data_IF_655861034845
#
_entry.id   IF_655861034845
#
_cell.length_a   1.000
_cell.length_b   1.000
_cell.length_c   1.000
_cell.angle_alpha   90.00
_cell.angle_beta   90.00
_cell.angle_gamma   90.00
#
_symmetry.space_group_name_H-M   'P 1'
#
loop_
_entity.id
_entity.type
_entity.pdbx_description
1 polymer ?
#
# COMPACT_ATOMS: atom_id res chain seq x y z
N UNK A 1 8.05 31.78 3.20
CA UNK A 1 7.32 31.38 3.06
C UNK A 1 7.70 29.54 4.12
N UNK A 2 7.11 28.84 4.27
CA UNK A 2 7.28 27.95 5.16
C UNK A 2 7.67 26.46 4.70
N UNK A 3 8.80 25.79 4.89
CA UNK A 3 9.27 24.71 3.94
C UNK A 3 7.65 23.62 4.25
N UNK A 4 7.96 22.56 3.54
CA UNK A 4 6.97 21.74 3.41
C UNK A 4 7.10 20.42 4.74
N UNK A 5 5.66 20.10 4.72
CA UNK A 5 5.86 19.28 5.53
C UNK A 5 5.50 17.66 4.23
N UNK A 6 6.61 16.71 4.52
CA UNK A 6 6.49 15.58 4.00
C UNK A 6 6.28 14.11 4.96
N UNK A 7 4.95 13.38 4.44
CA UNK A 7 4.29 12.55 5.71
C UNK A 7 3.99 11.76 4.13
N UNK A 8 4.71 10.60 4.04
CA UNK A 8 4.34 9.48 3.40
C UNK A 8 3.28 8.49 3.97
N UNK A 9 1.76 8.22 3.29
CA UNK A 9 1.30 7.24 4.31
C UNK A 9 1.12 6.09 3.36
N UNK A 10 2.34 5.31 2.61
CA UNK A 10 2.69 4.54 1.86
C UNK A 10 4.02 4.39 2.34
N UNK A 11 4.57 3.29 2.90
CA UNK A 11 5.52 2.38 3.52
C UNK A 11 5.33 1.67 3.82
N UNK A 12 6.71 0.64 3.64
CA UNK A 12 6.58 -0.95 4.16
C UNK A 12 7.76 -1.29 5.09
N UNK A 13 7.39 -2.15 6.02
CA UNK A 13 8.28 -2.89 7.18
C UNK A 13 8.11 -4.06 7.42
N UNK A 14 9.02 -5.15 7.48
CA UNK A 14 8.69 -6.62 7.68
C UNK A 14 10.67 -6.72 7.96
N UNK A 15 10.37 -8.05 8.99
CA UNK A 15 11.65 -8.23 9.50
C UNK A 15 11.80 -9.41 8.56
N UNK A 16 13.49 -9.91 8.47
CA UNK A 16 13.80 -11.11 7.48
C UNK A 16 13.27 -12.07 8.13
N UNK A 17 12.23 -13.06 7.69
CA UNK A 17 11.34 -14.42 8.01
C UNK A 17 11.64 -14.88 8.79
N UNK A 18 13.21 -15.91 9.49
CA UNK A 18 13.33 -16.47 10.39
C UNK A 18 13.19 -15.79 11.88
N UNK A 19 13.83 -14.47 11.66
CA UNK A 19 13.42 -13.04 13.34
C UNK A 19 12.43 -13.13 13.68
N UNK A 20 11.04 -13.60 12.69
CA UNK A 20 9.97 -13.63 13.44
C UNK A 20 9.39 -14.65 14.03
N UNK A 21 10.49 -15.71 14.45
CA UNK A 21 10.07 -16.83 16.03
C UNK A 21 10.30 -15.95 16.89
N UNK A 22 11.03 -15.25 17.51
CA UNK A 22 11.00 -14.42 18.54
C UNK A 22 9.83 -13.91 18.91
N UNK A 23 8.68 -13.71 18.00
CA UNK A 23 7.59 -12.84 18.38
C UNK A 23 6.27 -13.26 17.95
N UNK A 24 6.76 -14.89 17.53
CA UNK A 24 5.46 -15.89 17.13
C UNK A 24 5.31 -16.84 18.51
N UNK A 25 3.94 -16.99 18.75
CA UNK A 25 3.63 -18.08 19.99
C UNK A 25 4.30 -19.38 19.85
N UNK A 26 4.61 -19.61 21.12
CA UNK A 26 5.82 -20.88 20.90
C UNK A 26 4.91 -22.45 20.48
N UNK A 27 3.88 -22.79 20.77
CA UNK A 27 2.76 -23.15 20.36
C UNK A 27 2.82 -23.98 18.65
N UNK A 28 3.54 -22.29 17.89
CA UNK A 28 3.53 -22.67 16.40
C UNK A 28 4.83 -22.29 16.15
N UNK A 29 5.98 -22.63 16.90
CA UNK A 29 7.15 -23.04 16.30
C UNK A 29 7.50 -24.07 15.37
N UNK A 30 6.89 -25.23 15.59
CA UNK A 30 7.43 -26.60 15.25
C UNK A 30 6.94 -25.94 13.58
N UNK A 31 5.99 -25.50 13.34
CA UNK A 31 5.19 -24.95 12.01
C UNK A 31 5.86 -24.32 11.15
N UNK A 32 6.13 -23.50 11.94
CA UNK A 32 7.33 -22.30 11.43
C UNK A 32 8.73 -22.55 11.04
N UNK A 33 8.97 -23.47 11.78
CA UNK A 33 10.82 -24.40 11.33
C UNK A 33 10.55 -24.90 9.95
N UNK A 34 8.98 -25.51 10.09
CA UNK A 34 9.09 -26.55 8.77
C UNK A 34 8.75 -25.42 7.44
N UNK A 35 8.05 -23.93 7.80
CA UNK A 35 7.88 -23.21 6.64
C UNK A 35 8.93 -22.55 6.33
N UNK A 36 10.18 -22.16 7.36
CA UNK A 36 11.53 -21.95 6.84
C UNK A 36 12.01 -23.14 6.05
N UNK A 37 12.17 -24.23 5.92
CA UNK A 37 12.54 -25.23 5.84
C UNK A 37 11.76 -25.30 4.20
N UNK A 38 10.80 -25.06 3.77
CA UNK A 38 10.23 -24.59 2.30
C UNK A 38 10.69 -23.97 1.98
N UNK A 39 10.53 -22.63 2.93
CA UNK A 39 11.19 -20.98 2.38
C UNK A 39 12.60 -21.22 1.63
N UNK A 40 12.99 -21.94 2.32
CA UNK A 40 14.91 -22.03 1.67
C UNK A 40 14.69 -22.50 0.71
N UNK A 41 13.89 -23.80 0.00
CA UNK A 41 13.93 -24.76 -1.03
C UNK A 41 13.79 -23.80 -2.23
N UNK A 42 12.72 -23.39 -1.92
CA UNK A 42 11.73 -22.29 -3.12
C UNK A 42 12.89 -21.27 -3.32
N UNK A 43 13.53 -20.87 -2.14
CA UNK A 43 14.64 -19.27 -2.78
C UNK A 43 15.98 -20.04 -3.05
N UNK A 44 16.14 -21.26 -2.85
CA UNK A 44 17.27 -21.90 -3.55
C UNK A 44 16.88 -22.56 -4.99
N UNK A 45 15.50 -22.86 -5.26
CA UNK A 45 15.29 -23.03 -6.36
C UNK A 45 15.29 -21.96 -7.51
N UNK A 46 14.98 -20.36 -6.72
CA UNK A 46 14.77 -19.38 -8.03
C UNK A 46 15.51 -18.88 -8.40
N UNK A 47 16.81 -19.00 -7.16
CA UNK A 47 18.00 -18.42 -7.65
C UNK A 47 18.96 -19.01 -8.45
N UNK A 48 18.81 -20.27 -8.56
CA UNK A 48 19.20 -21.93 -9.31
C UNK A 48 18.92 -21.36 -10.87
N UNK A 49 17.18 -20.95 -10.87
CA UNK A 49 16.58 -20.84 -11.80
C UNK A 49 16.64 -19.40 -12.82
N UNK A 50 17.01 -18.53 -11.51
CA UNK A 50 17.27 -16.89 -11.96
C UNK A 50 18.05 -16.40 -12.77
N UNK A 51 19.38 -17.52 -13.24
CA UNK A 51 20.22 -17.43 -14.45
C UNK A 51 19.89 -17.88 -15.81
N UNK A 52 18.72 -19.06 -15.86
CA UNK A 52 17.81 -19.05 -17.17
C UNK A 52 16.36 -18.32 -17.38
N UNK A 53 16.10 -16.92 -16.71
CA UNK A 53 14.64 -16.18 -16.48
C UNK A 53 14.24 -15.64 -17.53
N UNK A 54 14.34 -16.33 -18.67
CA UNK A 54 13.46 -15.89 -19.96
C UNK A 54 11.97 -16.10 -19.53
N UNK A 55 11.70 -16.66 -18.44
CA UNK A 55 10.37 -17.03 -17.97
C UNK A 55 10.01 -16.22 -16.63
N UNK A 56 10.95 -15.07 -15.65
CA UNK A 56 10.44 -14.40 -14.58
C UNK A 56 9.61 -13.39 -15.07
N UNK A 57 8.44 -13.04 -14.51
CA UNK A 57 8.21 -11.25 -14.54
C UNK A 57 9.14 -10.57 -14.27
N UNK A 58 8.77 -9.06 -15.30
CA UNK A 58 9.86 -8.37 -15.16
C UNK A 58 9.40 -7.64 -13.91
N UNK A 59 8.93 -7.51 -13.38
CA UNK A 59 8.28 -7.21 -11.89
C UNK A 59 9.52 -7.98 -10.52
N UNK A 60 9.05 -9.21 -11.10
CA UNK A 60 10.18 -10.29 -9.63
C UNK A 60 11.78 -9.97 -10.22
N UNK A 61 12.07 -9.77 -11.18
CA UNK A 61 13.54 -9.46 -11.40
C UNK A 61 14.09 -8.29 -10.91
N UNK A 62 13.07 -7.31 -10.88
CA UNK A 62 13.55 -5.45 -10.89
C UNK A 62 13.45 -5.73 -8.67
N UNK A 63 12.81 -6.69 -8.20
CA UNK A 63 12.64 -6.92 -6.90
C UNK A 63 13.84 -7.75 -6.69
N UNK A 64 14.39 -8.92 -7.03
CA UNK A 64 15.67 -9.49 -7.09
C UNK A 64 16.65 -8.63 -7.35
N UNK A 65 16.64 -7.97 -8.59
CA UNK A 65 18.10 -7.08 -8.63
C UNK A 65 18.28 -6.19 -7.33
N UNK A 66 17.09 -5.20 -7.22
CA UNK A 66 17.21 -4.45 -5.65
C UNK A 66 17.51 -5.26 -4.74
N UNK A 67 17.13 -5.94 -4.24
CA UNK A 67 16.70 -6.54 -2.60
C UNK A 67 17.85 -8.01 -2.68
N UNK A 68 18.51 -8.33 -3.66
CA UNK A 68 18.83 -9.76 -3.88
C UNK A 68 20.42 -9.92 -4.86
N UNK A 69 20.67 -8.50 -5.59
CA UNK A 69 21.99 -8.27 -6.10
C UNK A 69 23.10 -8.43 -5.43
N UNK A 70 24.23 -9.09 -5.39
CA UNK A 70 25.19 -8.73 -4.66
C UNK A 70 26.20 -7.91 -5.17
N UNK A 71 25.74 -7.26 -6.31
CA UNK A 71 26.03 -6.20 -7.19
C UNK A 71 25.81 -4.76 -6.90
N UNK A 72 24.71 -4.69 -6.16
CA UNK A 72 24.04 -3.64 -6.07
C UNK A 72 24.04 -3.47 -4.21
N UNK A 73 25.06 -3.21 -3.66
CA UNK A 73 25.33 -3.55 -2.03
C UNK A 73 24.80 -1.91 -1.64
N UNK A 74 24.49 -1.27 -2.23
CA UNK A 74 24.38 0.45 -2.08
C UNK A 74 22.66 0.57 -1.67
N UNK A 75 22.46 -0.59 -2.80
CA UNK A 75 21.16 0.01 -2.53
C UNK A 75 20.55 -1.30 -1.31
N UNK A 76 21.33 -2.06 -1.50
CA UNK A 76 20.45 -3.44 -0.12
C UNK A 76 20.83 -2.97 1.16
N UNK A 77 21.89 -2.09 1.63
CA UNK A 77 22.16 -1.77 2.67
C UNK A 77 20.92 -0.45 2.66
N UNK A 78 20.35 0.50 1.81
CA UNK A 78 19.46 1.31 2.30
C UNK A 78 18.01 0.60 2.14
N UNK A 79 17.45 -0.63 1.55
CA UNK A 79 16.27 -1.32 1.53
C UNK A 79 16.01 -2.18 3.45
N UNK A 80 17.29 -1.63 3.88
CA UNK A 80 17.49 -2.26 5.08
C UNK A 80 16.53 -1.46 6.02
N UNK A 81 16.28 -0.63 5.62
CA UNK A 81 15.30 0.77 6.53
C UNK A 81 13.93 -0.35 6.62
N UNK A 82 13.34 -1.38 5.83
CA UNK A 82 12.41 -2.15 5.76
C UNK A 82 12.19 -3.06 7.40
N UNK A 83 13.48 -2.78 8.03
CA UNK A 83 13.40 -3.58 9.18
C UNK A 83 14.64 -3.22 10.02
N UNK A 84 15.55 -2.04 9.56
CA UNK A 84 16.87 -1.58 10.12
C UNK A 84 16.39 0.24 11.13
N UNK A 85 15.85 0.88 11.95
CA UNK A 85 15.34 1.90 12.12
C UNK A 85 16.57 2.92 11.51
N UNK A 86 17.50 2.43 12.37
CA UNK A 86 18.57 4.14 12.19
C UNK A 86 18.68 4.47 10.57
N UNK A 87 18.79 3.12 9.65
CA UNK A 87 18.68 3.21 8.08
C UNK A 87 17.56 3.55 7.46
N UNK A 88 16.70 3.02 8.15
CA UNK A 88 15.25 4.09 7.73
C UNK A 88 15.13 5.27 8.09
N UNK A 89 15.22 5.54 8.84
CA UNK A 89 15.18 7.19 9.84
C UNK A 89 16.38 7.92 8.41
N UNK A 90 17.43 7.37 8.12
CA UNK A 90 18.37 8.10 7.77
C UNK A 90 17.71 8.29 5.66
N UNK A 91 16.61 7.32 5.58
CA UNK A 91 16.60 7.37 4.30
C UNK A 91 15.10 8.36 4.36
N UNK A 92 14.38 8.43 5.15
CA UNK A 92 13.59 9.41 5.57
C UNK A 92 13.85 10.73 5.85
N UNK A 93 15.05 11.14 6.17
CA UNK A 93 15.81 12.25 6.36
C UNK A 93 16.58 12.48 5.19
N UNK A 94 16.88 12.10 4.45
CA UNK A 94 18.02 12.29 2.78
C UNK A 94 16.33 13.04 1.81
N UNK A 95 15.01 12.45 1.98
CA UNK A 95 13.68 12.27 1.32
C UNK A 95 13.56 13.59 1.89
N UNK A 96 13.48 14.30 2.47
CA UNK A 96 12.57 15.44 3.81
C UNK A 96 11.49 14.64 4.25
N UNK A 97 11.29 13.59 4.42
CA UNK A 97 10.22 12.93 4.91
C UNK A 97 10.25 12.51 6.21
N UNK A 98 9.08 13.73 6.89
CA UNK A 98 9.28 13.73 8.81
C UNK A 98 8.54 12.44 9.76
N UNK A 99 7.30 11.85 8.35
CA UNK A 99 6.54 11.00 8.84
C UNK A 99 6.25 9.79 8.20
N UNK A 100 6.19 8.92 8.62
CA UNK A 100 5.77 7.84 7.65
C UNK A 100 4.30 6.68 8.02
N UNK A 101 3.48 6.37 7.17
CA UNK A 101 2.85 4.97 7.59
C UNK A 101 3.20 4.03 6.98
N UNK A 102 3.41 2.61 8.11
CA UNK A 102 4.01 1.88 7.53
C UNK A 102 2.56 0.63 7.53
N UNK A 103 3.33 0.02 6.13
CA UNK A 103 2.01 -1.21 6.02
C UNK A 103 3.37 -2.40 6.35
N UNK A 104 2.81 -3.87 6.80
CA UNK A 104 3.07 -4.87 6.77
C UNK A 104 3.34 -5.81 5.13
N UNK A 105 5.02 -5.42 5.02
CA UNK A 105 5.17 -6.11 4.07
C UNK A 105 6.64 -7.25 4.63
N UNK A 106 7.08 -8.12 3.65
CA UNK A 106 8.28 -8.86 3.76
C UNK A 106 9.45 -8.70 2.40
N UNK A 107 10.11 -7.52 2.48
CA UNK A 107 10.66 -7.56 1.30
C UNK A 107 11.78 -8.93 0.81
N UNK A 108 11.24 -8.75 -0.37
CA UNK A 108 12.33 -9.62 -1.51
C UNK A 108 11.72 -11.05 -1.18
N UNK A 109 12.56 -11.71 -0.70
CA UNK A 109 12.23 -13.09 -0.20
C UNK A 109 11.76 -13.45 1.17
N UNK A 110 11.66 -11.66 2.28
CA UNK A 110 11.06 -12.18 3.51
C UNK A 110 9.75 -12.01 3.37
N UNK A 111 9.09 -12.90 3.93
CA UNK A 111 7.89 -13.09 4.23
C UNK A 111 7.48 -12.95 5.54
N UNK A 112 6.49 -13.12 5.95
CA UNK A 112 5.54 -13.02 7.33
C UNK A 112 5.39 -14.91 7.79
N UNK A 113 5.22 -15.26 8.66
CA UNK A 113 5.03 -16.25 9.41
C UNK A 113 3.42 -16.72 8.58
N UNK A 114 3.74 -17.71 7.97
CA UNK A 114 2.22 -18.41 7.54
C UNK A 114 1.45 -17.91 6.44
N UNK A 115 2.22 -16.88 5.64
CA UNK A 115 1.74 -16.19 4.84
C UNK A 115 1.19 -14.73 4.77
N UNK A 116 1.44 -13.37 3.87
CA UNK A 116 1.87 -12.57 3.84
C UNK A 116 -0.11 -12.12 4.02
N UNK A 117 -0.31 -11.00 4.26
CA UNK A 117 -1.73 -10.38 3.91
C UNK A 117 -1.89 -10.18 2.06
N UNK A 118 -0.88 -10.37 1.09
CA UNK A 118 -1.45 -10.18 0.02
C UNK A 118 -1.51 -11.67 -0.60
N UNK A 119 -1.61 -12.50 -0.22
CA UNK A 119 -1.65 -14.32 -0.54
C UNK A 119 -0.76 -15.06 -1.10
N UNK A 120 0.27 -13.95 -1.60
CA UNK A 120 1.18 -14.88 -2.18
C UNK A 120 2.62 -15.22 -1.40
N UNK A 121 2.08 -16.11 -0.04
CA UNK A 121 3.07 -16.68 0.20
C UNK A 121 3.59 -17.78 -0.57
N UNK A 122 4.88 -18.28 -0.76
CA UNK A 122 5.29 -19.48 -1.93
C UNK A 122 4.95 -20.81 -1.28
N UNK A 123 4.71 -20.70 0.18
CA UNK A 123 4.05 -21.58 0.49
C UNK A 123 2.78 -21.67 0.84
N UNK A 124 1.73 -22.24 0.81
CA UNK A 124 0.32 -21.99 0.58
C UNK A 124 -0.08 -22.48 1.82
N UNK A 125 -0.28 -21.67 2.94
CA UNK A 125 -0.86 -21.86 4.35
C UNK A 125 -2.36 -21.46 4.17
N UNK A 126 -3.29 -22.52 4.47
CA UNK A 126 -4.86 -22.55 4.66
C UNK A 126 -5.51 -22.37 5.95
N UNK A 127 -4.71 -23.09 6.84
CA UNK A 127 -4.94 -22.82 8.28
C UNK A 127 -5.45 -21.14 8.65
N UNK A 128 -6.56 -20.79 9.13
CA UNK A 128 -6.76 -19.60 9.69
C UNK A 128 -5.74 -19.21 10.76
N UNK A 129 -5.87 -20.30 11.56
CA UNK A 129 -5.06 -20.17 13.33
C UNK A 129 -3.57 -19.76 13.23
N UNK A 130 -2.90 -20.25 11.83
CA UNK A 130 -1.56 -20.29 11.47
C UNK A 130 -1.47 -18.73 10.86
N UNK A 131 -2.19 -18.35 9.90
CA UNK A 131 -2.06 -16.88 9.01
C UNK A 131 -2.52 -15.42 10.39
N UNK A 132 -3.38 -15.99 11.08
CA UNK A 132 -3.95 -15.26 12.09
C UNK A 132 -2.56 -15.07 13.23
N UNK A 133 -1.73 -15.81 13.30
CA UNK A 133 -0.82 -15.92 14.21
C UNK A 133 0.30 -15.42 13.31
N UNK A 134 0.38 -15.51 12.44
CA UNK A 134 1.52 -14.98 11.61
C UNK A 134 1.34 -13.29 11.91
N UNK A 135 0.00 -12.81 11.42
CA UNK A 135 -0.33 -11.33 11.48
C UNK A 135 -0.07 -10.91 12.73
N UNK A 136 -0.71 -11.66 14.32
CA UNK A 136 0.49 -11.26 15.12
C UNK A 136 1.35 -10.91 15.78
N UNK A 137 2.20 -12.19 15.06
CA UNK A 137 3.99 -12.11 15.33
C UNK A 137 4.38 -10.92 14.61
N UNK A 138 3.92 -10.24 13.14
CA UNK A 138 3.86 -8.95 12.66
C UNK A 138 4.09 -8.18 13.73
N UNK A 139 2.35 -8.11 13.80
CA UNK A 139 1.99 -6.82 14.56
C UNK A 139 2.71 -6.39 16.02
N UNK A 140 3.28 -7.50 16.33
CA UNK A 140 4.41 -6.93 18.31
C UNK A 140 5.73 -7.10 17.54
N UNK A 141 6.54 -7.05 16.38
CA UNK A 141 7.54 -6.50 16.01
C UNK A 141 7.21 -5.08 15.52
N UNK A 142 6.33 -5.22 14.63
CA UNK A 142 5.70 -3.65 14.19
C UNK A 142 5.73 -2.48 15.48
N UNK A 143 4.98 -3.03 15.76
CA UNK A 143 4.63 -1.77 17.21
C UNK A 143 5.85 -1.49 18.12
N UNK A 144 7.08 -2.30 18.20
CA UNK A 144 8.40 -2.10 18.55
C UNK A 144 8.81 -1.28 17.99
N UNK A 145 8.82 -1.49 16.91
CA UNK A 145 10.10 -0.26 15.74
C UNK A 145 9.05 0.60 15.26
N UNK A 146 8.29 0.66 15.62
CA UNK A 146 7.70 2.36 15.24
C UNK A 146 7.43 3.12 16.60
N UNK A 147 7.21 1.93 17.73
CA UNK A 147 7.47 2.77 19.20
C UNK A 147 9.08 3.30 19.69
N UNK A 148 10.21 2.80 18.72
CA UNK A 148 11.58 3.31 19.17
C UNK A 148 11.90 4.47 17.78
N UNK A 149 10.93 4.89 17.04
CA UNK A 149 10.96 5.87 16.50
C UNK A 149 10.70 7.31 16.95
N UNK A 150 10.54 7.24 18.10
CA UNK A 150 10.13 8.42 18.55
C UNK A 150 8.51 9.25 17.90
N UNK A 151 7.67 8.63 17.35
CA UNK A 151 7.04 9.29 16.82
C UNK A 151 6.80 9.44 15.35
N UNK A 152 7.83 9.08 14.31
CA UNK A 152 7.88 9.50 13.16
C UNK A 152 7.09 8.58 12.92
N UNK A 153 7.12 7.09 12.79
CA UNK A 153 6.04 6.12 11.86
C UNK A 153 5.12 5.30 12.99
N UNK A 154 4.26 5.40 12.06
CA UNK A 154 2.76 4.94 12.14
C UNK A 154 2.40 3.91 11.86
N UNK A 155 2.46 2.42 12.70
CA UNK A 155 2.39 1.25 11.97
C UNK A 155 1.06 0.64 11.34
N UNK A 156 0.62 -0.10 10.78
CA UNK A 156 -0.67 -0.49 10.34
C UNK A 156 -0.81 -1.83 10.74
N UNK A 157 -2.05 -2.33 12.04
CA UNK A 157 -1.64 -3.81 11.84
C UNK A 157 -2.37 -4.63 10.47
N UNK A 158 -2.14 -5.79 10.73
CA UNK A 158 -2.51 -6.77 10.17
C UNK A 158 -3.42 -7.65 10.68
N UNK A 159 -4.84 -7.62 10.60
CA UNK A 159 -6.26 -8.11 10.98
C UNK A 159 -6.32 -9.08 9.83
N UNK A 160 -6.67 -10.23 11.00
CA UNK A 160 -7.04 -11.85 9.87
C UNK A 160 -8.67 -11.26 10.46
N UNK A 161 -9.60 -11.35 9.53
CA UNK A 161 -10.91 -11.34 9.62
C UNK A 161 -12.06 -12.40 10.10
N UNK A 162 -11.01 -14.18 10.07
CA UNK A 162 -11.69 -15.26 10.37
C UNK A 162 -12.79 -15.20 11.55
N UNK A 163 -11.77 -15.02 12.83
CA UNK A 163 -12.62 -15.10 13.80
C UNK A 163 -12.96 -13.55 14.44
N UNK A 164 -14.27 -13.00 14.39
CA UNK A 164 -14.42 -11.55 14.69
C UNK A 164 -14.28 -10.95 16.06
N UNK A 165 -14.26 -11.71 16.85
CA UNK A 165 -14.21 -11.26 18.28
C UNK A 165 -12.61 -11.42 19.12
N UNK A 166 -12.11 -12.64 18.06
CA UNK A 166 -10.05 -11.97 18.45
C UNK A 166 -9.87 -10.84 17.25
N UNK A 167 -10.50 -10.66 16.16
CA UNK A 167 -9.87 -9.58 15.51
C UNK A 167 -10.55 -7.96 15.86
N UNK A 168 -11.55 -7.95 16.96
CA UNK A 168 -11.67 -7.05 18.02
C UNK A 168 -11.06 -7.08 18.65
N UNK A 169 -10.28 -8.10 19.26
CA UNK A 169 -8.75 -8.42 20.46
C UNK A 169 -8.02 -7.96 19.59
N UNK A 170 -7.25 -8.42 18.59
CA UNK A 170 -6.08 -7.72 18.44
C UNK A 170 -6.40 -6.48 17.62
N UNK A 171 -7.24 -5.78 17.40
CA UNK A 171 -7.14 -4.38 17.39
C UNK A 171 -7.50 -3.62 18.39
N UNK A 172 -8.42 -4.02 19.29
CA UNK A 172 -7.67 -3.36 20.76
C UNK A 172 -6.37 -3.37 21.42
N UNK A 173 -5.14 -4.53 21.13
CA UNK A 173 -4.01 -4.86 21.60
C UNK A 173 -3.48 -3.58 20.36
N UNK A 174 -3.56 -3.76 19.42
CA UNK A 174 -2.40 -3.07 18.40
C UNK A 174 -2.83 -1.21 18.71
N UNK A 175 -4.18 -1.55 19.27
CA UNK A 175 -3.92 0.53 19.55
C UNK A 175 -3.65 0.74 20.72
N UNK A 176 -3.57 -0.14 21.49
CA UNK A 176 -2.58 0.01 22.68
C UNK A 176 -0.92 -0.21 22.31
N UNK A 177 -0.57 -1.23 21.83
CA UNK A 177 0.65 -1.18 21.50
C UNK A 177 1.06 0.22 20.78
N UNK A 178 0.25 1.07 20.47
CA UNK A 178 0.69 2.07 19.80
C UNK A 178 0.63 2.06 18.01
N UNK A 179 -0.04 1.20 17.61
CA UNK A 179 -0.29 1.25 16.12
C UNK A 179 -1.67 1.94 16.03
N UNK A 180 -1.22 2.75 14.68
CA UNK A 180 -3.13 3.57 14.58
C UNK A 180 -3.60 3.32 12.72
N UNK A 181 -3.57 2.29 12.71
CA UNK A 181 -4.59 1.66 11.92
C UNK A 181 -4.65 0.13 11.70
N UNK A 182 -5.61 -0.43 10.84
CA UNK A 182 -5.60 -1.27 10.37
C UNK A 182 -5.85 -1.80 8.99
N UNK A 183 -5.16 -3.22 8.52
CA UNK A 183 -5.12 -3.07 7.18
C UNK A 183 -5.89 -4.90 6.94
N UNK A 184 -7.24 -4.70 6.04
CA UNK A 184 -7.67 -5.98 6.21
C UNK A 184 -7.29 -6.55 4.91
N UNK A 185 -7.21 -8.01 4.69
CA UNK A 185 -7.03 -8.70 3.45
C UNK A 185 -8.48 -8.28 2.72
N UNK A 186 -7.87 -8.62 1.10
CA UNK A 186 -8.67 -8.20 -0.03
C UNK A 186 -10.18 -9.36 -0.30
N UNK A 187 -11.10 -8.66 -0.30
CA UNK A 187 -12.20 -9.46 -0.35
C UNK A 187 -12.24 -11.22 -1.00
N UNK A 188 -12.09 -12.19 0.12
CA UNK A 188 -12.10 -13.42 -0.15
C UNK A 188 -12.97 -14.25 -0.10
N UNK A 189 -13.36 -15.73 -0.45
CA UNK A 189 -14.75 -16.54 -0.58
C UNK A 189 -14.68 -17.62 0.96
N UNK A 190 -13.24 -17.49 1.82
CA UNK A 190 -12.95 -17.83 2.88
C UNK A 190 -13.18 -17.11 4.24
N UNK A 191 -14.23 -15.87 4.05
CA UNK A 191 -15.01 -14.96 5.05
C UNK A 191 -16.34 -13.99 4.28
N UNK A 192 -16.95 -14.02 5.06
CA UNK A 192 -18.21 -12.89 4.86
C UNK A 192 -18.02 -11.95 3.82
N UNK A 193 -18.61 -11.20 3.36
CA UNK A 193 -18.48 -10.05 2.61
C UNK A 193 -18.19 -9.12 3.57
N UNK A 194 -17.79 -8.09 3.59
CA UNK A 194 -17.16 -6.77 4.42
C UNK A 194 -18.57 -5.86 4.88
N UNK A 195 -19.56 -6.14 3.88
CA UNK A 195 -20.73 -5.14 4.14
C UNK A 195 -22.01 -5.79 5.38
N UNK A 196 -21.16 -7.56 5.65
CA UNK A 196 -22.09 -8.40 6.50
C UNK A 196 -22.31 -8.15 8.19
N UNK A 197 -23.27 -8.22 8.49
CA UNK A 197 -23.59 -7.58 10.18
C UNK A 197 -22.60 -7.92 10.95
N UNK A 198 -21.98 -9.26 10.43
CA UNK A 198 -21.08 -10.07 11.42
C UNK A 198 -19.78 -9.13 11.94
N UNK A 199 -19.31 -8.23 10.90
CA UNK A 199 -18.45 -6.96 10.95
C UNK A 199 -18.83 -6.22 11.83
N UNK A 200 -20.13 -5.38 12.11
CA UNK A 200 -20.35 -4.48 12.60
C UNK A 200 -19.33 -4.51 14.55
N UNK A 201 -19.00 -5.41 15.03
CA UNK A 201 -18.12 -5.41 15.71
C UNK A 201 -16.65 -4.57 16.16
N UNK A 202 -16.21 -5.56 14.14
CA UNK A 202 -14.70 -4.78 13.96
C UNK A 202 -15.42 -3.39 13.69
N UNK A 203 -16.07 -2.86 13.36
CA UNK A 203 -16.05 -1.49 12.70
C UNK A 203 -16.33 -0.84 14.18
N UNK A 204 -16.99 -1.13 14.84
CA UNK A 204 -17.42 -0.02 15.94
C UNK A 204 -16.18 -0.33 16.92
N UNK A 205 -15.14 -1.56 16.96
CA UNK A 205 -14.10 -0.39 17.74
C UNK A 205 -12.94 -0.21 16.81
N UNK A 206 -13.28 -0.02 15.82
CA UNK A 206 -11.98 0.63 14.77
C UNK A 206 -12.66 2.27 15.36
N UNK A 207 -14.14 2.70 14.61
CA UNK A 207 -14.63 4.11 15.03
C UNK A 207 -14.47 4.34 16.28
N UNK A 208 -14.78 3.05 17.48
CA UNK A 208 -14.40 3.97 19.24
C UNK A 208 -12.70 4.27 19.17
N UNK A 209 -12.15 3.17 19.18
CA UNK A 209 -10.54 3.93 18.70
C UNK A 209 -9.92 5.18 18.17
N UNK A 210 -10.45 5.19 16.83
CA UNK A 210 -10.39 5.67 15.53
C UNK A 210 -9.20 5.34 14.59
N UNK A 211 -9.23 3.95 14.86
CA UNK A 211 -8.31 2.84 14.18
C UNK A 211 -8.58 3.28 13.25
N UNK A 212 -7.92 3.82 11.83
CA UNK A 212 -8.37 3.31 10.25
C UNK A 212 -8.65 2.20 10.06
N UNK A 213 -9.14 1.95 8.93
CA UNK A 213 -9.30 0.77 8.35
C UNK A 213 -9.13 1.22 7.07
N UNK A 214 -7.68 0.29 6.05
CA UNK A 214 -7.66 0.42 5.26
C UNK A 214 -7.18 -0.69 4.02
N UNK A 215 -7.84 -0.75 2.59
CA UNK A 215 -7.62 -1.46 1.91
C UNK A 215 -5.83 -1.31 1.28
N UNK A 216 -5.48 -1.58 0.73
CA UNK A 216 -3.84 -1.72 -0.10
C UNK A 216 -3.94 -2.57 -0.90
N UNK A 217 -2.84 -2.29 -2.02
CA UNK A 217 -2.43 -2.59 -3.11
C UNK A 217 -2.46 -4.59 -2.57
N UNK A 218 -2.09 -5.33 -3.98
CA UNK A 218 -2.44 -6.53 -3.36
C UNK A 218 -2.70 -7.48 -4.15
N UNK A 219 -2.85 -9.17 -4.18
CA UNK A 219 -2.91 -9.95 -4.76
C UNK A 219 -4.65 -9.68 -5.48
N UNK A 220 -4.58 -10.31 -6.59
CA UNK A 220 -6.15 -10.46 -6.82
C UNK A 220 -6.80 -11.85 -6.49
N UNK A 221 -7.69 -12.61 -6.28
CA UNK A 221 -7.92 -13.59 -6.00
C UNK A 221 -7.57 -14.77 -6.93
N UNK A 222 -7.32 -15.77 -6.86
CA UNK A 222 -6.89 -16.87 -7.63
C UNK A 222 -8.02 -17.38 -8.74
N UNK A 223 -8.92 -17.26 -9.04
CA UNK A 223 -9.93 -17.54 -9.70
C UNK A 223 -9.59 -17.65 -11.53
N UNK A 224 -8.17 -17.22 -11.88
CA UNK A 224 -7.65 -17.23 -13.34
C UNK A 224 -7.02 -18.16 -13.99
N UNK A 225 -6.41 -19.25 -12.73
CA UNK A 225 -5.32 -20.30 -13.17
C UNK A 225 -4.14 -19.65 -13.15
N UNK A 226 -3.70 -20.26 -13.54
CA UNK A 226 -1.72 -20.32 -13.77
C UNK A 226 -0.89 -19.99 -15.51
N UNK A 227 -1.96 -19.55 -15.85
CA UNK A 227 -0.97 -19.54 -17.05
C UNK A 227 -0.94 -18.16 -17.49
N UNK A 228 -0.31 -17.92 -18.11
CA UNK A 228 0.44 -16.38 -18.70
C UNK A 228 -0.72 -15.68 -18.45
N UNK A 229 -1.86 -16.07 -19.76
CA UNK A 229 -2.82 -15.20 -20.13
C UNK A 229 -3.73 -14.73 -18.06
N UNK A 230 -3.99 -15.89 -17.42
CA UNK A 230 -4.54 -15.60 -16.01
C UNK A 230 -4.15 -14.79 -14.96
N UNK A 231 -2.48 -14.91 -15.60
CA UNK A 231 -1.53 -13.65 -14.63
C UNK A 231 -1.84 -12.39 -14.72
N UNK A 232 -1.82 -11.99 -16.62
CA UNK A 232 -2.41 -10.74 -16.65
C UNK A 232 -3.66 -10.50 -16.55
N UNK A 233 -4.57 -11.40 -16.67
CA UNK A 233 -6.18 -10.81 -15.92
C UNK A 233 -5.91 -10.88 -14.74
N UNK A 234 -5.16 -11.49 -13.65
CA UNK A 234 -5.05 -11.19 -12.72
C UNK A 234 -4.95 -9.45 -12.30
N UNK A 235 -3.66 -9.10 -12.79
CA UNK A 235 -2.96 -8.56 -13.09
C UNK A 235 -4.32 -7.13 -13.11
N UNK A 236 -4.67 -6.96 -14.31
CA UNK A 236 -5.42 -5.88 -14.97
C UNK A 236 -6.33 -5.66 -13.82
N UNK A 237 -7.50 -6.69 -13.12
CA UNK A 237 -8.36 -7.50 -12.54
C UNK A 237 -8.57 -6.62 -10.99
N UNK A 238 -7.24 -6.57 -10.47
CA UNK A 238 -6.71 -6.08 -9.15
C UNK A 238 -7.61 -5.37 -8.74
N UNK A 239 -7.23 -4.05 -9.43
CA UNK A 239 -8.11 -2.85 -9.23
C UNK A 239 -9.37 -3.10 -8.98
N UNK A 240 -10.10 -3.89 -9.31
CA UNK A 240 -11.78 -4.13 -9.38
C UNK A 240 -12.21 -4.90 -8.03
N UNK A 241 -11.58 -5.68 -7.69
CA UNK A 241 -11.12 -6.19 -6.33
C UNK A 241 -11.41 -5.19 -5.29
N UNK A 242 -10.08 -4.45 -4.99
CA UNK A 242 -10.37 -3.51 -4.18
C UNK A 242 -11.08 -2.60 -4.18
N UNK A 243 -12.29 -2.30 -5.50
CA UNK A 243 -12.85 -1.49 -5.42
C UNK A 243 -13.80 -1.39 -4.55
N UNK A 244 -14.78 -2.95 -4.88
CA UNK A 244 -15.43 -3.81 -3.85
C UNK A 244 -15.79 -3.58 -2.12
N UNK A 245 -14.49 -3.58 -1.67
CA UNK A 245 -14.81 -2.98 0.28
C UNK A 245 -15.43 -1.93 0.26
N UNK A 246 -15.05 -0.84 -0.70
CA UNK A 246 -16.04 0.66 -0.88
C UNK A 246 -17.53 0.67 -0.77
N UNK A 247 -17.45 0.19 -2.17
CA UNK A 247 -18.80 -0.25 -1.80
C UNK A 247 -19.98 -0.78 -1.49
N UNK A 248 -19.06 -2.44 -0.70
CA UNK A 248 -19.62 -2.93 0.62
C UNK A 248 -20.08 -2.17 1.92
N UNK A 249 -18.99 -1.34 2.29
CA UNK A 249 -19.23 -0.53 3.38
C UNK A 249 -20.24 0.68 2.83
N UNK A 250 -20.10 1.15 2.14
CA UNK A 250 -21.04 2.39 1.17
C UNK A 250 -22.88 2.02 1.71
N UNK A 251 -22.92 0.88 0.53
CA UNK A 251 -24.47 -0.11 0.47
C UNK A 251 -24.75 -0.65 1.42
N UNK A 252 -23.72 -1.65 2.43
CA UNK A 252 -23.74 -2.05 3.56
C UNK A 252 -24.33 -0.88 4.91
N UNK A 253 -24.31 0.11 5.14
CA UNK A 253 -24.77 1.24 5.68
C UNK A 253 -23.95 1.24 6.89
N UNK A 254 -22.37 0.23 6.38
CA UNK A 254 -21.47 0.40 7.69
C UNK A 254 -21.19 1.91 8.35
N UNK A 255 -20.55 2.91 7.09
CA UNK A 255 -20.68 4.71 7.61
C UNK A 255 -22.22 5.02 8.33
N UNK A 256 -23.08 4.76 8.30
CA UNK A 256 -24.34 5.02 8.93
C UNK A 256 -23.77 4.54 10.29
N UNK A 257 -23.54 3.33 10.39
CA UNK A 257 -23.97 2.60 11.63
C UNK A 257 -22.69 3.07 12.41
N UNK A 258 -21.55 3.34 11.85
CA UNK A 258 -20.29 3.89 12.44
C UNK A 258 -19.65 5.71 11.72
N UNK A 259 -20.40 6.20 12.02
CA UNK A 259 -20.22 7.55 11.80
C UNK A 259 -19.01 8.03 12.00
N UNK A 260 -18.11 7.35 12.47
CA UNK A 260 -16.69 7.73 13.22
C UNK A 260 -15.78 6.96 12.59
N UNK A 261 -15.65 5.89 11.74
CA UNK A 261 -15.15 5.03 11.30
C UNK A 261 -14.63 5.57 10.06
N UNK A 262 -12.81 5.67 9.86
CA UNK A 262 -12.57 6.27 8.95
C UNK A 262 -12.02 4.69 7.84
N UNK A 263 -12.22 5.20 6.61
CA UNK A 263 -11.50 4.15 5.76
C UNK A 263 -10.63 5.20 4.53
N UNK A 264 -9.47 4.49 4.32
CA UNK A 264 -7.93 4.74 3.20
C UNK A 264 -7.74 3.53 2.47
N UNK A 265 -7.80 4.32 1.49
CA UNK A 265 -7.33 3.51 0.16
C UNK A 265 -5.60 4.01 0.00
N UNK A 266 -5.09 2.97 -0.29
CA UNK A 266 -3.46 3.25 -0.17
C UNK A 266 -3.24 2.00 -1.24
N UNK A 267 -2.00 2.44 -2.55
CA UNK A 267 -1.78 1.33 -3.63
C UNK A 267 -2.47 1.36 -4.61
N UNK A 268 -3.60 1.58 -4.45
CA UNK A 268 -4.68 1.31 -5.58
C UNK A 268 -4.99 1.91 -6.57
N UNK A 269 -3.69 3.49 -6.80
CA UNK A 269 -4.38 4.61 -7.89
C UNK A 269 -5.75 5.24 -7.44
N UNK A 270 -6.13 6.44 -7.36
CA UNK A 270 -7.21 7.28 -7.24
C UNK A 270 -7.35 8.38 -8.08
N UNK A 271 -7.30 7.91 -9.52
CA UNK A 271 -7.48 8.23 -11.09
C UNK A 271 -9.04 7.56 -11.39
N UNK A 272 -9.51 5.87 -10.91
CA UNK A 272 -10.46 5.46 -11.23
C UNK A 272 -11.99 6.25 -10.02
N UNK A 273 -11.60 6.47 -8.71
CA UNK A 273 -12.06 7.36 -7.58
C UNK A 273 -13.01 7.92 -8.06
N UNK A 274 -12.88 9.24 -9.17
CA UNK A 274 -14.23 10.26 -8.83
C UNK A 274 -15.11 10.05 -9.13
N UNK A 275 -14.94 8.81 -10.77
CA UNK A 275 -15.87 7.89 -11.79
C UNK A 275 -16.63 7.00 -10.63
N UNK A 276 -16.00 6.19 -10.28
CA UNK A 276 -16.77 5.44 -9.22
C UNK A 276 -17.58 5.67 -8.13
N UNK A 277 -16.74 6.50 -7.26
CA UNK A 277 -17.96 7.52 -6.34
C UNK A 277 -19.76 8.05 -7.57
N UNK A 278 -19.02 8.69 -8.46
CA UNK A 278 -20.08 9.07 -9.49
C UNK A 278 -21.36 7.85 -9.43
N UNK A 279 -20.53 6.85 -9.86
CA UNK A 279 -21.33 5.47 -10.46
C UNK A 279 -22.23 4.98 -9.23
N UNK A 280 -21.53 5.29 -7.47
CA UNK A 280 -22.10 4.65 -6.46
C UNK A 280 -23.54 5.60 -6.38
N UNK A 281 -23.02 7.07 -6.90
CA UNK A 281 -24.17 7.80 -6.63
C UNK A 281 -25.68 7.56 -6.69
N UNK A 282 -24.82 7.45 -8.53
CA UNK A 282 -26.20 7.41 -9.36
C UNK A 282 -26.87 6.11 -8.91
N UNK A 283 -26.21 4.90 -8.42
CA UNK A 283 -26.81 3.80 -7.89
C UNK A 283 -27.66 4.36 -6.66
N UNK A 284 -27.30 4.65 -6.11
CA UNK A 284 -28.05 4.95 -4.84
C UNK A 284 -29.21 5.94 -5.20
N UNK A 285 -29.35 6.85 -6.22
CA UNK A 285 -30.77 7.88 -6.13
C UNK A 285 -31.64 7.28 -7.24
N UNK A 286 -31.37 5.68 -7.80
CA UNK A 286 -32.06 5.24 -9.03
C UNK A 286 -32.68 3.31 -8.32
N UNK A 287 -33.58 2.85 -8.68
CA UNK A 287 -34.11 1.98 -8.72
C UNK A 287 -33.77 1.20 -9.49
N UNK A 288 -32.57 0.40 -9.89
CA UNK A 288 -31.95 -0.62 -10.90
C UNK A 288 -33.07 -1.51 -10.70
N UNK A 289 -32.98 -1.87 -9.57
CA UNK A 289 -33.33 -3.41 -9.51
C UNK A 289 -35.29 -3.52 -9.66
N UNK A 290 -35.62 -2.80 -9.67
CA UNK A 290 -37.00 -2.60 -10.36
C UNK A 290 -38.21 -2.95 -8.62
N UNK A 291 -37.19 -2.63 -7.25
CA UNK A 291 -38.47 -3.49 -6.74
C UNK A 291 -39.20 -2.24 -5.73
N UNK A 292 -39.18 -0.70 -6.55
CA UNK A 292 -39.66 0.59 -5.92
C UNK A 292 -39.52 1.30 -4.63
N UNK A 293 -37.81 0.82 -4.81
CA UNK A 293 -37.29 1.61 -3.94
C UNK A 293 -35.54 2.10 -4.47
N UNK A 294 -35.13 3.01 -4.58
CA UNK A 294 -33.86 3.52 -4.64
C UNK A 294 -32.95 3.36 -3.06
N UNK A 295 -31.93 2.71 -3.38
CA UNK A 295 -31.41 2.90 -2.08
C UNK A 295 -30.99 4.07 -0.74
N UNK A 296 -31.36 5.40 -1.38
CA UNK A 296 -31.61 6.63 -0.70
C UNK A 296 -32.97 6.58 0.21
N UNK A 297 -33.98 5.47 0.05
CA UNK A 297 -35.03 5.32 0.80
C UNK A 297 -34.94 4.61 2.29
N UNK A 298 -33.68 3.72 2.15
CA UNK A 298 -33.45 3.01 3.33
C UNK A 298 -31.79 3.10 3.93
N UNK A 299 -31.01 4.47 3.30
CA UNK A 299 -29.79 4.69 3.34
C UNK A 299 -30.15 6.00 3.16
N UNK A 300 -29.34 6.75 4.64
CA UNK A 300 -29.68 8.01 4.95
C UNK A 300 -28.35 8.80 4.51
N UNK A 301 -27.36 8.13 4.15
CA UNK A 301 -26.14 8.80 3.61
C UNK A 301 -25.83 8.57 2.06
N UNK A 302 -25.50 9.44 1.41
CA UNK A 302 -25.19 9.21 0.13
C UNK A 302 -23.80 8.96 -0.28
N UNK A 303 -23.37 8.04 -1.57
CA UNK A 303 -21.78 8.04 -1.56
C UNK A 303 -21.05 8.89 -1.11
N UNK A 304 -21.35 10.18 -2.10
CA UNK A 304 -20.32 11.06 -1.85
C UNK A 304 -19.91 12.01 -0.32
N UNK A 305 -21.61 11.86 0.29
CA UNK A 305 -21.06 12.56 1.92
C UNK A 305 -20.39 11.30 2.71
N UNK A 306 -20.53 10.47 2.04
CA UNK A 306 -19.56 9.09 2.88
C UNK A 306 -17.71 8.89 2.68
N UNK A 307 -18.19 9.37 1.21
CA UNK A 307 -16.74 9.66 0.96
C UNK A 307 -16.19 11.01 1.98
N UNK A 308 -16.72 11.98 1.65
CA UNK A 308 -16.01 13.33 2.15
C UNK A 308 -15.85 13.54 4.00
N UNK A 309 -16.87 12.51 4.49
CA UNK A 309 -16.74 11.91 5.79
C UNK A 309 -15.80 11.53 6.42
N UNK A 310 -15.49 10.13 6.02
CA UNK A 310 -15.16 9.03 6.02
C UNK A 310 -13.90 8.46 5.59
N UNK A 311 -13.37 8.91 4.31
CA UNK A 311 -12.89 8.38 3.44
C UNK A 311 -11.59 9.07 3.17
N UNK A 312 -10.49 8.83 2.70
CA UNK A 312 -8.87 9.26 1.97
C UNK A 312 -8.79 8.17 1.26
N UNK A 313 -7.44 8.59 0.32
CA UNK A 313 -7.08 8.00 -0.48
C UNK A 313 -5.62 8.56 -0.30
N UNK A 314 -4.73 7.29 -0.44
CA UNK A 314 -3.04 7.43 -0.52
C UNK A 314 -2.71 7.59 -2.38
N UNK A 315 -2.27 8.72 -2.97
CA UNK A 315 -1.85 8.28 -3.91
C UNK A 315 -0.17 7.79 -4.37
N UNK A 316 0.11 7.07 -3.93
CA UNK A 316 0.79 6.27 -4.61
C UNK A 316 1.76 6.14 -5.50
N UNK A 317 3.33 6.93 -5.81
CA UNK A 317 3.79 6.64 -7.26
C UNK A 317 3.30 7.40 -8.42
N UNK A 318 2.56 8.43 -7.78
CA UNK A 318 1.32 9.32 -8.54
C UNK A 318 1.86 9.81 -10.20
N UNK A 319 0.82 10.10 -10.67
CA UNK A 319 1.32 10.40 -12.46
C UNK A 319 0.63 11.77 -12.08
N UNK A 320 1.49 12.99 -13.00
CA UNK A 320 0.29 13.91 -12.87
C UNK A 320 -1.11 13.94 -13.39
N UNK A 321 -1.24 13.46 -14.08
CA UNK A 321 -2.96 12.51 -14.75
C UNK A 321 -4.09 12.25 -13.55
N UNK A 322 -3.10 11.56 -12.82
CA UNK A 322 -3.64 11.14 -11.91
C UNK A 322 -4.11 12.18 -10.64
N UNK A 323 -3.14 13.21 -10.32
CA UNK A 323 -3.29 14.20 -9.46
C UNK A 323 -4.72 15.40 -10.36
N UNK A 324 -4.60 15.05 -11.27
CA UNK A 324 -5.77 16.40 -12.39
C UNK A 324 -6.85 15.27 -11.73
N UNK A 325 -7.28 14.23 -11.93
CA UNK A 325 -8.67 13.39 -11.62
C UNK A 325 -8.96 13.53 -10.03
N UNK A 326 -7.68 13.79 -8.94
CA UNK A 326 -8.00 13.75 -7.72
C UNK A 326 -9.11 15.41 -6.81
N UNK A 327 -8.49 16.34 -7.97
CA UNK A 327 -8.90 17.49 -8.27
C UNK A 327 -10.64 17.33 -7.76
N UNK A 328 -11.17 16.07 -8.37
CA UNK A 328 -12.69 16.15 -8.51
C UNK A 328 -13.12 15.13 -7.04
N UNK A 329 -12.34 14.77 -6.48
CA UNK A 329 -12.51 14.07 -5.36
C UNK A 329 -12.71 15.77 -3.96
N UNK A 330 -11.93 16.64 -4.60
CA UNK A 330 -11.84 17.51 -3.18
C UNK A 330 -9.87 17.05 -2.56
N UNK A 331 -8.86 18.09 -2.63
CA UNK A 331 -7.63 17.63 -2.03
C UNK A 331 -7.94 17.13 -0.69
N UNK A 332 -8.43 17.89 0.05
CA UNK A 332 -8.56 17.39 1.30
C UNK A 332 -9.06 16.20 1.77
N UNK A 333 -8.61 14.41 0.64
CA UNK A 333 -9.89 13.49 0.90
C UNK A 333 -8.38 13.03 0.80
N UNK A 334 -6.90 13.63 -0.27
CA UNK A 334 -5.59 12.95 -0.96
C UNK A 334 -4.58 13.08 0.12
N UNK A 335 -4.16 11.81 -0.06
CA UNK A 335 -2.49 12.02 0.78
C UNK A 335 -1.48 11.46 -0.47
N UNK A 336 -0.14 11.29 -0.29
CA UNK A 336 0.86 11.15 -0.68
C UNK A 336 1.38 9.99 -0.19
N UNK A 337 2.04 9.32 -0.88
CA UNK A 337 2.70 8.19 -0.46
C UNK A 337 3.67 7.86 -1.46
N UNK A 338 5.39 7.07 -0.56
CA UNK A 338 6.83 6.97 -1.41
C UNK A 338 6.82 5.46 -1.56
N UNK A 339 5.84 4.83 -0.36
CA UNK A 339 5.84 3.42 -0.75
C UNK A 339 7.62 2.61 -1.14
N UNK A 340 7.96 3.35 0.34
CA UNK A 340 9.33 2.85 1.00
C UNK A 340 9.74 1.57 1.42
N UNK A 341 10.44 0.43 0.66
CA UNK A 341 11.32 1.13 -0.10
C UNK A 341 10.98 0.21 -1.38
N UNK A 342 9.94 -0.11 -1.92
CA UNK A 342 9.38 -0.86 -3.08
C UNK A 342 9.81 -0.16 -4.59
N UNK A 343 9.91 -1.39 -5.11
CA UNK A 343 10.54 -0.54 -6.42
C UNK A 343 9.79 0.11 -7.46
N UNK A 344 8.40 0.05 -7.19
CA UNK A 344 7.83 0.66 -7.78
C UNK A 344 6.94 2.08 -7.33
N UNK A 345 7.05 2.51 -6.01
CA UNK A 345 7.12 3.43 -5.19
C UNK A 345 8.35 4.85 -5.92
N UNK A 346 8.29 5.82 -5.55
CA UNK A 346 8.66 7.13 -5.24
C UNK A 346 10.25 7.36 -5.45
N UNK A 347 10.44 6.52 -4.48
CA UNK A 347 11.96 6.64 -3.43
C UNK A 347 13.16 5.98 -4.49
N UNK A 348 13.84 6.15 -4.42
CA UNK A 348 14.00 7.81 -3.81
C UNK A 348 14.69 8.67 -4.43
N UNK A 349 13.42 9.07 -5.31
CA UNK A 349 13.59 10.23 -5.82
C UNK A 349 12.13 10.68 -5.65
N UNK A 350 11.56 10.70 -4.65
CA UNK A 350 10.12 11.64 -3.98
C UNK A 350 10.21 12.43 -4.70
N UNK A 351 10.95 13.39 -4.35
CA UNK A 351 10.62 15.28 -5.08
C UNK A 351 10.58 15.25 -6.56
N UNK A 352 11.10 14.58 -7.12
CA UNK A 352 10.90 14.52 -8.76
C UNK A 352 9.71 14.09 -8.95
N UNK A 353 9.31 13.47 -8.34
CA UNK A 353 7.59 12.46 -8.50
C UNK A 353 6.89 13.69 -7.92
N UNK A 354 6.73 14.15 -7.10
CA UNK A 354 6.06 15.50 -6.21
C UNK A 354 6.18 16.48 -7.48
N UNK A 355 7.02 17.07 -7.80
CA UNK A 355 7.77 18.33 -8.54
C UNK A 355 6.66 17.74 -10.28
N UNK A 356 6.46 16.33 -10.21
CA UNK A 356 6.01 16.46 -11.98
C UNK A 356 4.98 16.01 -11.44
N UNK A 357 4.50 14.66 -10.38
CA UNK A 357 2.83 14.50 -10.53
C UNK A 357 1.53 15.69 -9.75
N UNK A 358 2.09 16.63 -9.09
CA UNK A 358 1.92 18.17 -8.47
C UNK A 358 1.88 19.47 -9.38
N UNK A 359 2.71 19.24 -10.66
CA UNK A 359 2.82 20.33 -11.07
C UNK A 359 2.19 21.54 -11.22
N UNK A 360 0.76 21.41 -11.23
CA UNK A 360 -0.40 22.27 -11.66
C UNK A 360 -1.15 22.72 -10.73
N UNK A 361 -0.91 22.39 -9.56
CA UNK A 361 -1.07 22.13 -8.29
C UNK A 361 -1.11 23.48 -7.50
N UNK A 362 -1.85 24.16 -6.90
CA UNK A 362 -1.69 25.17 -5.96
C UNK A 362 -0.99 24.61 -4.92
N UNK A 363 0.13 25.86 -4.85
CA UNK A 363 0.80 25.28 -3.17
C UNK A 363 0.03 25.12 -2.27
N UNK A 364 -1.16 25.72 -1.87
CA UNK A 364 -1.72 25.22 -0.64
C UNK A 364 -2.39 23.59 -0.47
N UNK A 365 -2.53 23.38 -1.55
CA UNK A 365 -3.62 22.04 -1.94
C UNK A 365 -2.11 21.35 -2.17
N UNK A 366 -1.11 21.43 -2.78
CA UNK A 366 0.05 20.69 -2.62
C UNK A 366 0.52 20.65 -1.13
N UNK A 367 0.88 21.53 -0.20
CA UNK A 367 0.94 21.04 0.98
C UNK A 367 0.17 20.40 1.86
N UNK A 368 -1.27 20.27 1.69
CA UNK A 368 -2.19 19.42 1.84
C UNK A 368 -2.14 18.28 1.80
N UNK A 369 -1.98 17.63 0.32
CA UNK A 369 -1.69 16.48 -0.16
C UNK A 369 -0.24 15.50 0.49
N UNK A 370 0.78 15.98 0.42
CA UNK A 370 2.01 16.20 0.63
C UNK A 370 2.33 15.76 2.17
N UNK A 371 1.80 15.98 2.82
CA UNK A 371 1.78 15.82 4.74
C UNK A 371 0.47 16.54 5.28
N UNK A 372 -0.29 17.43 5.20
CA UNK A 372 -0.89 18.21 6.08
C UNK A 372 -2.24 17.65 6.04
N UNK A 373 -3.07 16.51 5.38
CA UNK A 373 -3.86 15.63 5.55
C UNK A 373 -3.69 14.65 5.91
N UNK A 374 -2.59 13.78 5.81
CA UNK A 374 -1.73 13.01 6.42
C UNK A 374 -1.30 13.44 8.03
N UNK A 375 -0.97 14.30 8.44
CA UNK A 375 -0.70 14.85 9.78
C UNK A 375 -1.89 14.93 10.70
N UNK A 376 -2.91 15.49 10.02
CA UNK A 376 -4.71 15.48 10.53
C UNK A 376 -5.24 14.43 10.62
N UNK A 377 -4.79 13.36 9.72
CA UNK A 377 -5.73 11.93 9.93
C UNK A 377 -5.21 11.13 10.67
N UNK A 378 -3.53 11.10 10.50
CA UNK A 378 -2.99 9.54 11.63
C UNK A 378 -2.73 10.64 13.02
N UNK A 379 -2.73 12.02 13.13
CA UNK A 379 -3.15 12.63 14.61
C UNK A 379 -1.44 12.66 15.06
N UNK A 380 -0.44 13.14 13.87
CA UNK A 380 1.00 13.08 14.23
C UNK A 380 0.93 14.21 15.30
N UNK A 381 2.39 14.24 16.29
CA UNK A 381 2.20 15.35 16.82
C UNK A 381 3.31 16.63 16.23
N UNK A 382 2.17 17.76 16.27
CA UNK A 382 2.66 19.03 16.27
C UNK A 382 3.65 19.63 16.36
N UNK A 383 4.32 18.79 17.93
CA UNK A 383 5.51 20.02 18.27
C UNK A 383 6.59 19.08 17.60
N UNK A 384 6.55 17.78 17.25
CA UNK A 384 7.63 17.02 16.38
C UNK A 384 7.53 17.32 14.96
N UNK A 385 5.86 17.16 14.31
CA UNK A 385 6.48 17.82 13.11
C UNK A 385 7.31 19.32 12.89
N UNK A 386 6.23 20.17 13.79
CA UNK A 386 7.55 21.54 14.15
C UNK A 386 9.02 21.38 13.84
N UNK A 387 9.28 20.64 14.39
CA UNK A 387 10.98 20.40 15.11
C UNK A 387 11.74 19.56 13.91
N UNK A 388 10.64 18.76 13.10
CA UNK A 388 11.64 17.93 12.17
C UNK A 388 11.58 18.86 10.88
N UNK A 389 10.04 19.52 10.42
CA UNK A 389 9.84 20.67 9.30
C UNK A 389 11.16 21.48 9.62
N UNK A 390 11.73 21.90 10.88
CA UNK A 390 12.48 23.07 10.74
C UNK A 390 13.86 22.46 10.38
N UNK A 391 14.16 21.21 10.32
CA UNK A 391 15.39 20.39 10.51
C UNK A 391 15.72 20.03 8.50
N UNK A 392 14.64 19.20 8.53
CA UNK A 392 14.83 18.36 7.03
C UNK A 392 13.92 18.72 5.85
N UNK A 393 12.61 19.41 6.42
CA UNK A 393 11.64 19.85 5.55
C UNK A 393 12.38 20.40 4.45
N UNK A 394 11.60 19.91 3.27
CA UNK A 394 11.82 21.07 1.52
C UNK A 394 11.54 22.08 2.24
N UNK A 395 12.35 23.05 1.00
CA UNK A 395 12.17 24.77 1.47
C UNK A 395 10.96 24.90 0.70
N UNK A 396 10.19 25.69 1.19
CA UNK A 396 9.64 26.89 0.11
C UNK A 396 10.01 26.89 -1.80
N UNK A 397 9.20 26.40 -2.21
CA UNK A 397 9.33 26.36 -3.27
C UNK A 397 10.32 25.39 -4.27
N UNK A 398 10.41 24.12 -4.04
CA UNK A 398 10.95 23.17 -3.63
C UNK A 398 10.46 22.24 -5.05
N UNK A 399 9.34 22.28 -4.89
CA UNK A 399 7.91 21.17 -5.88
C UNK A 399 7.59 22.57 -6.54
N UNK A 400 7.77 24.16 -7.08
CA UNK A 400 7.36 24.70 -8.53
C UNK A 400 8.26 23.93 -9.41
N UNK A 401 7.44 23.77 -10.35
CA UNK A 401 7.73 23.76 -11.86
C UNK A 401 7.90 24.75 -12.96
N UNK A 402 8.49 25.12 -13.88
CA UNK A 402 8.05 26.32 -15.10
C UNK A 402 8.02 24.89 -16.20
N UNK A 403 8.55 23.75 -15.94
CA UNK A 403 8.41 23.20 -16.84
C UNK A 403 7.28 22.25 -16.86
N UNK A 404 7.20 22.63 -18.11
CA UNK A 404 5.68 21.09 -18.39
C UNK A 404 6.08 19.71 -17.97
N UNK A 405 4.90 18.80 -17.06
CA UNK A 405 5.23 17.36 -16.63
C UNK A 405 5.48 16.69 -17.96
N UNK A 406 6.74 16.09 -17.32
CA UNK A 406 7.12 15.05 -18.65
C UNK A 406 6.08 14.11 -18.30
N UNK A 407 4.81 13.40 -18.91
CA UNK A 407 4.74 11.99 -19.40
C UNK A 407 5.54 11.02 -19.50
N UNK A 408 5.44 10.29 -18.52
CA UNK A 408 6.35 8.85 -19.17
C UNK A 408 6.31 8.05 -20.51
N UNK A 409 7.26 7.89 -21.17
CA UNK A 409 6.88 7.12 -22.50
C UNK A 409 6.12 6.69 -22.41
N UNK A 410 5.90 5.81 -21.36
CA UNK A 410 4.97 4.80 -21.37
C UNK A 410 3.14 5.72 -21.47
N UNK A 411 3.11 5.79 -21.99
CA UNK A 411 1.85 6.07 -21.69
C UNK A 411 0.95 5.00 -20.49
N UNK A 412 0.54 4.81 -19.83
CA UNK A 412 0.12 4.29 -18.87
C UNK A 412 -1.14 4.34 -18.77
N UNK A 413 -1.80 5.39 -19.51
CA UNK A 413 -3.25 5.56 -19.77
C UNK A 413 -3.68 4.44 -20.78
N UNK A 414 -3.41 3.57 -21.42
CA UNK A 414 -4.02 2.37 -21.55
C UNK A 414 -4.74 1.32 -20.75
N UNK A 415 -3.43 1.55 -19.42
CA UNK A 415 -4.45 0.23 -18.41
C UNK A 415 -5.13 1.51 -17.74
N UNK A 416 -6.57 0.92 -18.01
CA UNK A 416 -7.50 1.68 -17.35
C UNK A 416 -7.07 0.94 -15.33
N UNK A 417 -7.65 1.85 -14.73
CA UNK A 417 -7.09 1.47 -13.49
C UNK A 417 -6.52 1.58 -12.05
N UNK A 418 -6.24 2.57 -11.81
CA UNK A 418 -5.50 2.40 -10.33
C UNK A 418 -3.93 1.97 -10.41
N UNK A 419 -3.85 0.63 -10.69
CA UNK A 419 -2.52 0.04 -11.46
C UNK A 419 -1.39 0.90 -12.08
N UNK A 420 -1.78 1.89 -12.98
CA UNK A 420 -1.32 2.45 -14.01
C UNK A 420 -0.26 3.53 -12.83
N UNK A 421 -0.67 4.13 -11.52
CA UNK A 421 0.02 4.58 -11.19
C UNK A 421 1.66 3.54 -10.72
N UNK A 422 1.40 2.80 -10.08
CA UNK A 422 2.33 1.71 -9.70
C UNK A 422 3.04 1.39 -10.82
N UNK A 423 2.90 1.00 -11.35
CA UNK A 423 3.07 0.82 -13.10
C UNK A 423 3.81 2.52 -13.33
N UNK A 424 4.00 3.45 -13.02
CA UNK A 424 4.79 4.61 -13.63
C UNK A 424 5.90 4.27 -12.83
N UNK A 425 5.45 4.47 -11.94
CA UNK A 425 6.82 4.64 -10.67
C UNK A 425 7.32 3.08 -10.60
N UNK A 426 6.99 2.42 -11.16
CA UNK A 426 7.95 1.03 -11.31
C UNK A 426 8.47 0.81 -12.44
N UNK A 427 7.87 1.83 -13.71
CA UNK A 427 8.44 1.67 -14.91
C UNK A 427 10.13 2.63 -14.73
N UNK A 428 9.54 4.06 -13.68
CA UNK A 428 10.63 4.86 -13.88
C UNK A 428 12.07 4.32 -13.38
N UNK A 429 11.66 3.75 -12.28
CA UNK A 429 12.74 3.13 -11.32
C UNK A 429 13.38 1.41 -11.86
N UNK A 430 12.57 0.99 -12.69
CA UNK A 430 12.55 -0.07 -13.44
C UNK A 430 13.88 0.65 -14.40
N UNK A 431 13.67 1.31 -15.04
CA UNK A 431 15.16 2.34 -15.91
C UNK A 431 15.95 2.53 -15.73
N UNK A 432 15.69 2.99 -13.95
CA UNK A 432 17.09 3.06 -13.30
C UNK A 432 18.14 2.37 -13.09
N UNK A 433 16.83 0.50 -12.70
CA UNK A 433 17.88 -0.24 -12.12
C UNK A 433 17.86 -1.30 -13.01
N UNK A 434 17.62 -0.74 -14.44
CA UNK A 434 17.50 -1.78 -15.57
C UNK A 434 18.97 -0.84 -16.56
N UNK A 435 19.28 0.27 -15.89
CA UNK A 435 20.30 1.18 -17.03
C UNK A 435 21.30 0.82 -16.48
N UNK A 436 22.16 -0.08 -15.44
CA UNK A 436 23.41 -1.29 -15.60
C UNK A 436 23.38 -1.25 -16.57
N UNK A 437 24.64 -1.67 -17.33
CA UNK A 437 25.10 -1.78 -18.58
C UNK A 437 24.74 -3.28 -19.16
N UNK A 438 24.51 -4.18 -17.97
CA UNK A 438 24.37 -5.74 -18.03
C UNK A 438 22.73 -6.04 -18.20
N UNK A 439 21.79 -5.47 -18.12
CA UNK A 439 20.31 -5.50 -17.78
C UNK A 439 19.65 -5.01 -18.97
N UNK A 440 20.01 -4.15 -19.70
CA UNK A 440 19.18 -3.87 -20.98
C UNK A 440 19.13 -4.66 -21.89
N UNK A 441 17.56 -4.90 -22.44
CA UNK A 441 17.02 -5.66 -23.33
C UNK A 441 17.90 -5.58 -24.96
N UNK A 442 18.38 -4.56 -24.92
CA UNK A 442 19.11 -4.23 -26.11
C UNK A 442 20.88 -4.42 -26.28
N UNK A 443 20.93 -5.00 -25.14
CA UNK A 443 22.35 -5.54 -25.44
C UNK A 443 22.33 -6.55 -25.78
N UNK A 444 21.66 -7.01 -26.97
CA UNK A 444 21.60 -8.31 -27.54
C UNK A 444 22.30 -7.87 -28.87
N UNK A 445 23.83 -8.66 -28.93
CA UNK A 445 24.38 -8.59 -30.33
C UNK A 445 23.51 -8.29 -31.43
N UNK A 446 23.62 -7.74 -32.83
CA UNK A 446 23.03 -7.47 -33.54
C UNK A 446 22.79 -8.71 -33.71
N UNK A 447 21.72 -9.60 -34.08
CA UNK A 447 21.14 -10.37 -35.29
C UNK A 447 21.53 -9.77 -36.62
N UNK A 448 22.31 -10.53 -37.09
CA UNK A 448 22.49 -10.27 -38.84
C UNK A 448 20.96 -10.17 -39.69
N UNK A 449 20.73 -9.27 -39.96
CA UNK A 449 19.54 -9.32 -41.19
C UNK A 449 20.46 -10.04 -42.10
N UNK A 450 20.33 -11.46 -42.31
CA UNK A 450 20.79 -11.98 -43.52
C UNK A 450 19.46 -11.68 -44.34
N UNK A 451 19.37 -11.25 -45.71
CA UNK A 451 18.86 -10.80 -46.78
C UNK A 451 17.34 -11.95 -47.10
#
# INVERSE_FOLDING_TARGET
MKPYTLISVDGHAGLPTAQYRDYLERKHHAAFDEELEQLALLRKGFLTAGKNAKQTPLMYQAHMHRYSDPGNGEMQERIRGAWDLDVRLRELDAEGVIGEVLFPDGQGFNSFPFGGFFGEHPVPIRDPELRAAGARAHNRWLAEFCAASGGRLQGVAMIMPFDIWQAVADVRWAYAAGLRGIVLPPPDETYPPYHEAVFDPLWAVCAELGMAVHSHGGDPPKIYGQNIASQTLAILELGFFRRRILAQLMFGGVFVRHPNLRFVYTEVGIDWLPNFIELLEHVYHNDWLRMGRAPKQWLSLSPKDAWARNCAAAATAATFDEIQQARRLGFDTVMWGADYPHVEGGWPHSWDEIRQAFATVGDDDRRKMVGENAARFYRFDPQLIESLVAKIGPPAGTFVSDEAPQRPEFSVHDFTNGWVNTYGGFARNMRWSLDSPDTHPDSRPNAKRDS
#
